data_IF_061822516607
#
_entry.id   IF_061822516607
#
_cell.length_a   1.000
_cell.length_b   1.000
_cell.length_c   1.000
_cell.angle_alpha   90.00
_cell.angle_beta   90.00
_cell.angle_gamma   90.00
#
_symmetry.space_group_name_H-M   'P 1'
#
loop_
_entity.id
_entity.type
_entity.pdbx_description
1 polymer ?
#
# COMPACT_ATOMS: atom_id res chain seq x y z
N UNK A 1 -37.85 -44.98 -9.80
CA UNK A 1 -36.70 -44.24 -9.73
C UNK A 1 -36.60 -43.11 -8.43
N UNK A 2 -35.39 -42.96 -7.63
CA UNK A 2 -34.97 -41.98 -6.39
C UNK A 2 -33.46 -41.37 -7.05
N UNK A 3 -32.94 -40.39 -6.27
CA UNK A 3 -31.64 -40.03 -5.84
C UNK A 3 -31.40 -41.19 -4.67
N UNK A 4 -30.31 -41.97 -4.40
CA UNK A 4 -29.51 -42.61 -3.89
C UNK A 4 -28.87 -41.64 -2.41
N UNK A 5 -27.55 -41.66 -2.91
CA UNK A 5 -26.58 -40.94 -1.90
C UNK A 5 -25.70 -39.51 -2.86
N UNK A 6 -25.94 -38.72 -1.67
CA UNK A 6 -24.76 -37.51 -2.66
C UNK A 6 -23.53 -37.49 -1.74
N UNK A 7 -22.27 -37.24 -2.29
CA UNK A 7 -21.25 -37.56 -1.85
C UNK A 7 -20.08 -36.38 -2.29
N UNK A 8 -19.53 -35.35 -1.52
CA UNK A 8 -18.95 -34.19 -1.74
C UNK A 8 -17.50 -35.73 -2.01
N UNK A 9 -17.06 -34.66 -3.31
CA UNK A 9 -15.54 -35.41 -3.45
C UNK A 9 -14.69 -34.93 -3.38
N UNK A 10 -13.33 -35.30 -3.60
CA UNK A 10 -12.17 -34.24 -3.92
C UNK A 10 -12.33 -33.09 -4.64
N UNK A 11 -11.74 -31.93 -4.15
CA UNK A 11 -11.17 -30.79 -5.21
C UNK A 11 -10.92 -31.41 -6.43
N UNK A 12 -11.03 -30.77 -8.01
CA UNK A 12 -10.47 -31.41 -8.92
C UNK A 12 -10.62 -32.60 -9.97
N UNK A 13 -11.70 -33.42 -9.17
CA UNK A 13 -11.92 -34.53 -9.64
C UNK A 13 -13.39 -34.39 -10.30
N UNK A 14 -13.55 -35.42 -10.92
CA UNK A 14 -14.43 -35.29 -12.11
C UNK A 14 -15.96 -35.41 -11.57
N UNK A 15 -17.28 -34.54 -11.61
CA UNK A 15 -18.52 -35.40 -10.94
C UNK A 15 -18.94 -36.36 -11.81
N UNK A 16 -19.82 -37.11 -10.82
CA UNK A 16 -20.08 -38.66 -11.25
C UNK A 16 -21.32 -38.60 -10.91
N UNK A 17 -22.26 -39.68 -11.95
CA UNK A 17 -23.40 -40.03 -11.68
C UNK A 17 -23.06 -42.00 -11.50
N UNK A 18 -24.05 -42.65 -11.22
CA UNK A 18 -23.68 -44.07 -10.80
C UNK A 18 -25.13 -44.71 -10.87
N UNK A 19 -25.37 -45.13 -11.67
CA UNK A 19 -27.29 -45.99 -11.24
C UNK A 19 -26.67 -46.93 -10.61
N UNK A 20 -27.11 -47.42 -8.82
CA UNK A 20 -26.95 -48.53 -7.98
C UNK A 20 -28.23 -49.26 -7.91
N UNK A 21 -28.89 -48.96 -8.86
CA UNK A 21 -30.66 -49.56 -8.86
C UNK A 21 -30.66 -50.55 -9.77
N UNK A 22 -31.62 -50.78 -10.28
CA UNK A 22 -31.92 -51.91 -11.87
C UNK A 22 -32.63 -51.18 -12.91
N UNK A 23 -32.62 -50.90 -13.99
CA UNK A 23 -33.04 -50.95 -15.05
C UNK A 23 -34.31 -50.41 -14.82
N UNK A 24 -35.12 -51.24 -14.04
CA UNK A 24 -36.91 -50.44 -13.52
C UNK A 24 -36.95 -49.95 -12.45
N UNK A 25 -35.81 -50.37 -11.43
CA UNK A 25 -35.90 -49.80 -10.56
C UNK A 25 -34.45 -48.40 -10.19
N UNK A 26 -34.21 -47.66 -11.00
CA UNK A 26 -32.82 -46.87 -10.83
C UNK A 26 -32.63 -46.07 -9.24
N UNK A 27 -31.56 -45.82 -8.94
CA UNK A 27 -31.34 -45.19 -7.98
C UNK A 27 -30.02 -44.63 -8.15
N UNK A 28 -29.94 -43.24 -8.31
CA UNK A 28 -28.46 -42.56 -9.14
C UNK A 28 -28.04 -42.01 -7.56
N UNK A 29 -26.66 -42.67 -7.63
CA UNK A 29 -25.54 -41.97 -6.63
C UNK A 29 -25.44 -40.84 -7.16
N UNK A 30 -24.56 -39.48 -6.47
CA UNK A 30 -24.12 -38.34 -6.91
C UNK A 30 -22.55 -38.45 -6.29
N UNK A 31 -21.55 -38.05 -7.19
CA UNK A 31 -20.59 -36.91 -6.56
C UNK A 31 -20.21 -36.18 -7.02
N UNK A 32 -20.18 -35.14 -6.28
CA UNK A 32 -20.03 -33.85 -6.55
C UNK A 32 -18.50 -33.48 -6.36
N UNK A 33 -17.94 -32.89 -7.00
CA UNK A 33 -16.35 -32.20 -6.33
C UNK A 33 -16.76 -30.86 -5.38
N UNK A 34 -15.89 -30.67 -4.38
CA UNK A 34 -15.48 -29.68 -3.61
C UNK A 34 -15.12 -28.64 -4.88
N UNK A 35 -15.49 -27.20 -4.44
CA UNK A 35 -14.00 -26.29 -5.28
C UNK A 35 -12.75 -26.05 -4.87
N UNK A 36 -12.38 -25.88 -5.72
CA UNK A 36 -10.31 -26.02 -4.96
C UNK A 36 -10.40 -24.63 -3.95
N UNK A 37 -9.84 -25.17 -2.90
CA UNK A 37 -8.85 -24.01 -1.67
C UNK A 37 -8.80 -22.49 -2.23
N UNK A 38 -9.61 -21.39 -2.51
CA UNK A 38 -8.28 -20.52 -3.19
C UNK A 38 -7.32 -20.26 -2.33
N UNK A 39 -6.21 -19.57 -3.23
CA UNK A 39 -5.22 -18.77 -1.95
C UNK A 39 -5.22 -18.28 -1.85
N UNK A 40 -4.54 -17.81 -0.93
CA UNK A 40 -4.40 -16.49 -0.18
C UNK A 40 -3.48 -15.29 -1.57
N UNK A 41 -4.04 -14.12 -1.02
CA UNK A 41 -3.47 -13.34 -2.21
C UNK A 41 -1.97 -12.91 -1.56
N UNK A 42 -0.64 -12.74 -2.25
CA UNK A 42 0.41 -12.42 -1.94
C UNK A 42 0.44 -10.97 -1.39
N UNK A 43 0.92 -11.12 -0.09
CA UNK A 43 1.16 -9.61 1.18
C UNK A 43 1.82 -8.51 0.24
N UNK A 44 1.60 -7.55 -0.40
CA UNK A 44 2.51 -6.86 -1.31
C UNK A 44 2.58 -5.44 0.01
N UNK A 45 3.96 -5.21 0.22
CA UNK A 45 4.04 -4.28 1.39
C UNK A 45 5.10 -3.97 1.89
N UNK A 46 5.69 -2.34 2.01
CA UNK A 46 6.76 -2.03 2.27
C UNK A 46 6.40 -0.79 3.29
N UNK A 47 7.40 -0.84 4.42
CA UNK A 47 7.39 0.23 5.35
C UNK A 47 8.92 1.06 5.33
N UNK A 48 8.94 1.80 5.48
CA UNK A 48 10.24 2.95 5.55
C UNK A 48 9.99 3.80 7.20
N UNK A 49 11.12 4.25 7.82
CA UNK A 49 10.96 5.28 8.49
C UNK A 49 12.53 5.97 8.49
N UNK A 50 12.57 7.26 9.20
CA UNK A 50 13.64 7.73 9.90
C UNK A 50 13.70 8.14 10.85
N UNK A 51 14.86 7.95 11.40
CA UNK A 51 15.33 8.45 12.70
C UNK A 51 17.36 8.61 12.96
N UNK A 52 17.46 9.79 12.90
CA UNK A 52 17.32 10.86 13.78
C UNK A 52 16.48 12.47 12.66
N UNK A 53 16.22 13.46 13.39
CA UNK A 53 15.91 14.50 13.04
C UNK A 53 16.38 15.10 11.17
N UNK A 54 16.56 15.46 10.31
CA UNK A 54 16.69 15.64 9.50
C UNK A 54 16.24 16.92 9.08
N UNK A 55 17.21 17.86 8.27
CA UNK A 55 17.19 19.45 7.33
C UNK A 55 16.32 18.67 6.15
N UNK A 56 15.10 19.71 6.30
CA UNK A 56 14.49 20.00 4.68
C UNK A 56 14.54 20.93 3.81
N UNK A 57 14.32 21.22 2.76
CA UNK A 57 14.57 22.40 2.23
C UNK A 57 13.32 22.48 1.30
N UNK A 58 12.89 23.48 0.66
CA UNK A 58 11.53 23.67 -0.33
C UNK A 58 11.51 22.92 -1.13
N UNK A 59 10.75 21.99 -1.65
CA UNK A 59 10.77 21.42 -2.61
C UNK A 59 11.82 20.30 -2.97
N UNK A 60 12.38 19.83 -1.71
CA UNK A 60 13.18 18.57 -1.38
C UNK A 60 12.26 17.42 -0.91
N UNK A 61 12.65 16.39 -1.59
CA UNK A 61 11.83 15.06 -1.12
C UNK A 61 12.36 14.48 -0.08
N UNK A 62 11.83 14.14 1.25
CA UNK A 62 12.09 13.41 2.57
C UNK A 62 12.99 12.15 2.29
N UNK A 63 13.95 12.38 3.34
CA UNK A 63 14.98 11.25 3.03
C UNK A 63 14.10 10.23 3.85
N UNK A 64 14.23 9.04 3.62
CA UNK A 64 14.11 7.71 5.01
C UNK A 64 15.17 6.61 5.22
N UNK A 65 15.75 6.84 6.22
CA UNK A 65 17.29 6.07 6.24
C UNK A 65 16.68 4.39 6.62
N UNK A 66 15.42 3.52 6.92
CA UNK A 66 15.64 2.76 6.88
C UNK A 66 14.62 2.09 6.09
N UNK A 67 14.39 0.98 6.33
CA UNK A 67 13.50 -0.38 5.58
C UNK A 67 12.60 -0.69 7.00
N UNK A 68 11.55 -0.44 7.10
CA UNK A 68 10.78 -1.72 8.35
C UNK A 68 10.22 -3.00 8.07
N UNK A 69 9.05 -3.28 7.62
CA UNK A 69 8.71 -4.39 7.30
C UNK A 69 8.41 -4.68 5.52
N UNK A 70 8.81 -5.29 5.20
CA UNK A 70 8.67 -5.82 4.03
C UNK A 70 8.47 -7.19 3.31
N UNK A 71 7.30 -7.05 2.43
CA UNK A 71 6.69 -8.30 2.14
C UNK A 71 6.45 -7.81 0.33
N UNK A 72 6.82 -9.25 -0.49
CA UNK A 72 6.19 -9.22 -2.07
C UNK A 72 7.30 -8.19 -2.43
N UNK A 73 7.20 -7.52 -4.04
CA UNK A 73 8.21 -6.76 -4.67
C UNK A 73 7.46 -5.62 -5.18
N UNK A 74 6.40 -5.47 -5.17
CA UNK A 74 5.38 -4.64 -5.85
C UNK A 74 6.06 -3.43 -5.10
N UNK A 75 6.66 -3.40 -4.52
CA UNK A 75 7.15 -1.27 -3.79
C UNK A 75 8.63 -2.02 -3.25
N UNK A 76 9.78 -1.67 -3.72
CA UNK A 76 10.96 -1.00 -3.00
C UNK A 76 11.13 0.10 -2.61
N UNK A 77 12.75 -0.04 -1.72
CA UNK A 77 12.93 0.97 -1.26
C UNK A 77 14.63 0.97 -0.86
N UNK A 78 15.73 1.83 -0.92
CA UNK A 78 16.45 1.79 -0.57
C UNK A 78 16.79 2.39 0.48
N UNK A 79 17.53 2.42 1.70
CA UNK A 79 17.58 2.97 2.80
C UNK A 79 18.06 4.60 2.76
N UNK A 80 18.41 5.57 3.28
CA UNK A 80 18.77 6.63 2.84
C UNK A 80 18.57 7.06 1.52
N UNK A 81 17.27 7.16 0.95
CA UNK A 81 16.48 7.63 -0.02
C UNK A 81 15.54 8.09 0.27
N UNK A 82 14.99 8.96 -1.29
CA UNK A 82 13.48 9.69 -0.48
C UNK A 82 13.10 8.79 -2.01
N UNK A 83 13.16 8.27 -3.13
CA UNK A 83 12.87 7.33 -3.88
C UNK A 83 11.92 5.83 -3.24
N UNK A 84 10.55 5.43 -3.52
CA UNK A 84 10.15 4.71 -3.55
C UNK A 84 9.49 4.00 -4.89
N UNK A 85 9.93 2.94 -5.41
CA UNK A 85 9.78 2.19 -6.30
C UNK A 85 8.86 1.13 -6.53
N UNK A 86 7.45 1.68 -7.46
CA UNK A 86 6.53 0.92 -7.63
C UNK A 86 7.40 -0.34 -8.97
N UNK A 87 6.68 -1.64 -8.76
CA UNK A 87 7.12 -1.96 -9.91
C UNK A 87 6.09 -3.10 -10.82
N UNK A 88 5.35 -2.88 -10.08
CA UNK A 88 3.63 -3.63 -10.74
C UNK A 88 2.67 -2.69 -10.53
N UNK A 89 1.56 -2.64 -11.93
CA UNK A 89 0.76 -1.98 -11.79
C UNK A 89 -0.44 -2.47 -10.50
N UNK A 90 -1.40 -1.65 -9.84
CA UNK A 90 -2.34 -1.69 -9.27
C UNK A 90 -2.90 -0.54 -8.41
N UNK A 91 -3.68 -0.67 -7.20
CA UNK A 91 -4.10 0.40 -6.57
C UNK A 91 -3.16 -0.04 -5.17
N UNK A 92 -2.65 1.34 -4.70
CA UNK A 92 -1.86 1.41 -3.93
C UNK A 92 -2.44 2.35 -2.29
N UNK A 93 -2.36 1.73 -1.37
CA UNK A 93 -2.37 2.81 0.09
C UNK A 93 -1.26 3.26 0.57
N UNK A 94 -1.36 4.38 0.35
CA UNK A 94 0.43 5.24 1.08
C UNK A 94 -0.86 5.61 2.24
N UNK A 95 0.15 5.44 3.19
CA UNK A 95 0.09 6.17 4.86
C UNK A 95 1.52 6.80 5.05
N UNK A 96 1.26 8.30 5.40
CA UNK A 96 2.48 9.09 5.77
C UNK A 96 2.04 9.70 7.01
N UNK A 97 3.36 10.08 8.28
CA UNK A 97 3.33 10.14 9.27
C UNK A 97 4.21 11.29 9.80
N UNK A 98 4.64 12.25 10.17
CA UNK A 98 6.18 12.57 11.16
C UNK A 98 5.86 13.95 11.68
N UNK A 99 7.12 13.88 12.43
CA UNK A 99 7.26 15.87 12.35
C UNK A 99 7.61 16.65 12.19
N UNK A 100 7.06 17.87 11.70
CA UNK A 100 7.92 19.35 10.94
C UNK A 100 8.00 20.06 11.82
N UNK A 101 9.06 20.74 11.99
CA UNK A 101 9.25 22.35 12.40
C UNK A 101 10.32 23.69 12.14
N UNK A 102 10.03 24.68 12.26
CA UNK A 102 11.10 25.36 11.99
C UNK A 102 12.14 25.16 12.01
N UNK A 103 13.28 25.49 10.83
CA UNK A 103 14.89 25.50 11.06
C UNK A 103 15.10 27.24 11.49
N UNK A 104 16.79 26.81 11.91
CA UNK A 104 17.02 28.10 12.39
C UNK A 104 17.51 29.05 11.17
N UNK A 105 16.97 30.48 11.86
CA UNK A 105 16.92 31.43 11.20
C UNK A 105 15.98 31.95 9.63
N UNK A 106 14.79 31.44 10.17
CA UNK A 106 13.75 31.62 9.21
C UNK A 106 12.77 32.63 9.67
N UNK A 107 11.97 33.05 8.73
CA UNK A 107 11.19 33.95 9.16
C UNK A 107 9.44 33.09 9.04
N UNK A 108 8.68 34.48 10.34
CA UNK A 108 7.61 33.76 10.40
C UNK A 108 6.29 34.81 9.93
N UNK A 109 5.13 34.16 9.32
CA UNK A 109 5.09 32.58 9.26
C UNK A 109 5.42 32.32 8.37
N UNK A 110 5.72 30.65 8.43
CA UNK A 110 6.07 29.87 8.19
C UNK A 110 5.47 28.58 8.02
N UNK A 111 4.57 28.43 6.80
CA UNK A 111 4.14 27.18 6.78
C UNK A 111 4.74 26.33 5.71
N UNK A 112 5.22 25.03 6.58
CA UNK A 112 5.48 24.01 6.09
C UNK A 112 4.44 22.89 5.80
N UNK A 113 4.24 22.34 4.23
CA UNK A 113 3.20 21.82 3.32
C UNK A 113 4.41 20.31 3.23
N UNK A 114 3.89 19.27 3.52
CA UNK A 114 4.20 18.03 2.98
C UNK A 114 3.19 17.53 2.28
N UNK A 115 3.02 16.27 1.08
CA UNK A 115 2.87 16.06 0.00
C UNK A 115 3.55 14.75 -0.61
N UNK A 116 2.64 13.76 -1.32
CA UNK A 116 3.17 12.89 -1.76
C UNK A 116 2.93 13.17 -3.55
N UNK A 117 4.00 12.75 -3.85
CA UNK A 117 3.74 12.92 -5.17
C UNK A 117 4.48 11.11 -6.20
N UNK A 118 3.29 11.45 -7.27
CA UNK A 118 3.62 9.99 -7.99
C UNK A 118 4.29 9.94 -9.65
N UNK A 119 5.69 9.98 -9.73
CA UNK A 119 5.97 10.20 -11.58
C UNK A 119 6.12 11.78 -10.67
N UNK A 120 6.42 12.78 -9.80
CA UNK A 120 6.56 14.26 -10.15
C UNK A 120 4.99 14.63 -9.67
N UNK A 121 4.02 14.04 -10.33
CA UNK A 121 3.10 14.36 -10.47
C UNK A 121 2.53 14.53 -8.25
N UNK A 122 1.49 15.74 -8.28
CA UNK A 122 1.06 15.51 -6.77
C UNK A 122 -0.31 14.83 -7.03
N UNK A 123 -0.43 14.06 -5.79
CA UNK A 123 -1.15 13.33 -5.60
C UNK A 123 -2.41 14.05 -4.70
N UNK A 124 -4.00 14.45 -5.03
CA UNK A 124 -4.80 14.69 -4.53
C UNK A 124 -4.85 14.40 -3.61
N UNK A 125 -5.03 15.31 -2.30
CA UNK A 125 -5.74 14.29 -0.74
C UNK A 125 -4.52 13.85 -0.39
N UNK A 126 -3.62 13.40 -0.53
CA UNK A 126 -2.32 13.14 0.10
C UNK A 126 -0.96 14.30 0.51
N UNK A 127 -1.73 15.38 1.14
CA UNK A 127 -1.39 16.58 1.76
C UNK A 127 -1.75 16.70 2.92
N UNK A 128 -0.77 17.46 3.60
CA UNK A 128 -0.95 17.85 5.63
C UNK A 128 0.13 19.35 5.44
N UNK A 129 -0.33 20.83 6.55
CA UNK A 129 0.21 21.60 6.25
C UNK A 129 0.45 21.80 7.35
N UNK A 130 1.59 22.59 8.17
CA UNK A 130 0.85 23.55 9.55
C UNK A 130 1.93 24.67 9.17
N UNK A 131 1.50 25.62 9.77
CA UNK A 131 1.69 27.07 9.92
C UNK A 131 2.29 27.65 11.27
N UNK A 132 3.29 27.44 11.42
CA UNK A 132 4.50 28.34 12.79
C UNK A 132 4.13 29.54 12.37
N UNK A 133 4.35 29.95 14.23
CA UNK A 133 4.76 31.13 14.56
C UNK A 133 6.01 31.90 15.23
N UNK A 134 6.64 30.52 15.59
CA UNK A 134 7.87 30.24 16.40
C UNK A 134 8.81 29.15 16.17
N UNK A 135 9.74 29.33 16.44
CA UNK A 135 11.17 28.70 16.08
C UNK A 135 11.56 27.23 17.03
N UNK A 136 10.88 27.21 17.93
CA UNK A 136 10.94 25.60 18.79
C UNK A 136 9.95 24.69 18.86
N UNK A 137 8.61 25.32 18.02
CA UNK A 137 7.83 24.66 17.55
C UNK A 137 8.05 23.47 16.85
N UNK A 138 7.59 21.97 16.99
CA UNK A 138 7.25 20.81 16.44
C UNK A 138 5.83 20.32 16.02
N UNK A 139 4.81 20.22 14.99
CA UNK A 139 3.88 20.04 14.72
C UNK A 139 3.62 18.74 13.85
N UNK A 140 2.59 17.89 14.07
CA UNK A 140 2.60 16.52 13.44
C UNK A 140 2.35 16.23 12.12
N UNK A 141 2.39 16.27 11.30
CA UNK A 141 1.74 16.00 9.67
C UNK A 141 1.62 14.86 9.33
N UNK A 142 0.59 14.29 8.97
CA UNK A 142 0.31 13.05 8.23
C UNK A 142 -1.04 13.20 7.45
N UNK A 143 -0.81 12.43 6.09
CA UNK A 143 -2.01 12.01 5.21
C UNK A 143 -2.08 10.47 5.03
N UNK A 144 -2.72 9.77 4.20
CA UNK A 144 -3.39 8.91 3.48
C UNK A 144 -3.71 9.02 2.17
N UNK A 145 -3.72 8.50 1.41
CA UNK A 145 -4.37 8.29 0.15
C UNK A 145 -4.13 7.22 -0.70
N UNK A 146 -5.57 7.08 -1.26
CA UNK A 146 -5.19 5.35 -2.30
C UNK A 146 -4.25 6.42 -3.93
N UNK A 147 -3.75 5.59 -4.02
CA UNK A 147 -2.95 6.06 -5.81
C UNK A 147 -3.16 4.28 -6.76
N UNK A 148 -3.44 5.17 -7.91
CA UNK A 148 -3.42 4.10 -9.07
C UNK A 148 -2.26 4.27 -9.66
N UNK A 149 -1.61 3.30 -9.94
CA UNK A 149 -0.52 3.22 -10.95
C UNK A 149 -0.59 2.57 -11.85
N UNK A 150 -0.63 2.81 -13.43
CA UNK A 150 -1.15 2.12 -14.04
C UNK A 150 -0.10 1.55 -15.52
N UNK A 151 0.97 2.27 -14.67
CA UNK A 151 2.21 1.97 -15.84
C UNK A 151 3.28 1.91 -14.80
N UNK A 152 4.39 1.09 -14.91
CA UNK A 152 5.80 1.00 -14.16
C UNK A 152 6.66 0.68 -14.83
N UNK A 153 8.33 0.96 -14.33
CA UNK A 153 8.43 1.96 -12.66
C UNK A 153 7.58 2.76 -12.66
N UNK A 154 6.94 3.29 -11.48
CA UNK A 154 6.50 4.25 -11.15
C UNK A 154 7.08 4.64 -9.57
N UNK A 155 8.08 5.98 -9.24
CA UNK A 155 8.27 6.92 -7.85
C UNK A 155 7.35 7.61 -7.64
N UNK A 156 7.04 7.08 -6.18
CA UNK A 156 6.56 7.37 -4.94
C UNK A 156 7.70 8.21 -4.26
N UNK A 157 7.93 9.87 -3.93
CA UNK A 157 8.24 10.71 -3.35
C UNK A 157 7.19 11.47 -2.50
N UNK A 158 7.51 11.79 -0.60
CA UNK A 158 6.72 12.36 -0.07
C UNK A 158 7.53 14.28 -0.50
N UNK A 159 7.75 14.98 -0.59
CA UNK A 159 7.48 16.16 -0.64
C UNK A 159 7.42 17.29 0.15
N UNK A 160 8.55 18.48 1.04
CA UNK A 160 8.54 19.03 1.84
C UNK A 160 8.71 20.65 0.98
N UNK A 161 7.73 21.73 1.13
CA UNK A 161 7.43 22.83 0.83
C UNK A 161 7.19 23.64 1.99
N UNK A 162 7.77 25.08 2.02
CA UNK A 162 7.85 26.07 2.81
C UNK A 162 8.90 27.00 3.11
N UNK A 163 10.11 26.53 2.55
CA UNK A 163 11.26 27.29 3.14
C UNK A 163 11.79 26.54 3.70
N UNK A 164 12.86 26.95 4.35
CA UNK A 164 13.48 25.70 5.77
C UNK A 164 13.29 25.20 6.90
N UNK A 165 13.35 24.16 6.84
CA UNK A 165 12.09 23.24 8.03
C UNK A 165 13.17 21.95 8.52
N UNK A 166 13.18 21.54 9.52
CA UNK A 166 13.11 20.18 10.59
C UNK A 166 12.24 19.23 9.90
N UNK A 167 12.83 18.13 9.79
CA UNK A 167 11.62 16.43 9.53
C UNK A 167 12.05 15.65 10.82
N UNK A 168 11.47 15.16 11.21
CA UNK A 168 11.93 13.73 12.08
C UNK A 168 10.29 12.59 12.37
N UNK A 169 11.27 11.73 12.79
CA UNK A 169 10.22 10.79 13.57
C UNK A 169 8.90 10.25 12.09
N UNK A 170 9.66 10.52 10.90
CA UNK A 170 9.01 10.08 9.82
C UNK A 170 8.84 8.39 9.61
N UNK A 171 7.41 8.17 9.19
CA UNK A 171 7.37 6.73 9.16
C UNK A 171 5.98 6.98 7.45
N UNK A 172 6.24 6.06 6.88
CA UNK A 172 5.54 5.61 5.48
C UNK A 172 5.09 4.38 5.43
N UNK A 173 3.98 3.61 4.90
CA UNK A 173 4.02 2.20 4.67
C UNK A 173 3.10 2.56 3.04
N UNK A 174 3.06 1.69 2.43
CA UNK A 174 2.94 1.44 0.99
C UNK A 174 1.92 0.17 0.62
N UNK A 175 1.03 -0.20 1.09
CA UNK A 175 0.43 -1.68 0.54
C UNK A 175 -0.09 -1.63 -0.58
N UNK A 176 0.16 -2.48 -1.55
CA UNK A 176 -0.95 -2.77 -2.64
C UNK A 176 -2.43 -3.60 -2.21
N UNK A 177 -3.16 -2.53 -2.69
CA UNK A 177 -4.49 -3.12 -2.83
C UNK A 177 -5.11 -3.91 -3.45
N UNK A 178 -4.60 -4.13 -4.63
CA UNK A 178 -5.11 -5.24 -5.52
C UNK A 178 -4.59 -4.51 -7.29
N UNK A 179 -5.54 -5.16 -8.31
CA UNK A 179 -5.60 -4.83 -9.96
C UNK A 179 -6.48 -3.33 -9.69
N UNK A 180 -5.93 -2.53 -10.76
CA UNK A 180 -6.99 -1.41 -11.42
C UNK A 180 -8.25 -2.32 -11.90
N UNK A 181 -9.05 -1.70 -11.18
CA UNK A 181 -10.61 -2.45 -12.11
C UNK A 181 -10.33 -1.67 -13.82
N UNK A 182 -11.11 -3.05 -14.09
CA UNK A 182 -11.62 -2.47 -16.02
C UNK A 182 -12.61 -1.77 -16.18
#
# INVERSE_FOLDING_TARGET
MRVGTVTTGEPGTEAAVVNSGTENDAVFDFTIPSGQTGQPPELELLSAFSNPVQSGTSGTALIFDRNGLVYGNAVSHSGNSSVFTVSEPGVYSVEFHGSVGPAAGVDFPLNVLTYLTVNGASVSGAAAQHTFHTSTEMSNVAFSAPVAVSAVPATLKVIGEGGNFLYGSIGITITRLGDIPA
#
